data_IF_182951118196
#
_entry.id   IF_182951118196
#
_cell.length_a   1.000
_cell.length_b   1.000
_cell.length_c   1.000
_cell.angle_alpha   90.00
_cell.angle_beta   90.00
_cell.angle_gamma   90.00
#
_symmetry.space_group_name_H-M   'P 1'
#
loop_
_entity.id
_entity.type
_entity.pdbx_description
1 polymer ?
#
# COMPACT_ATOMS: atom_id res chain seq x y z
N UNK A 1 9.13 1.86 -7.54
CA UNK A 1 7.85 0.81 -7.85
C UNK A 1 7.02 1.55 -9.09
N UNK A 2 6.82 0.84 -10.13
CA UNK A 2 6.43 1.25 -11.51
C UNK A 2 4.57 0.60 -11.25
N UNK A 3 4.21 1.15 -11.79
CA UNK A 3 2.39 0.94 -12.30
C UNK A 3 2.14 -0.65 -12.50
N UNK A 4 2.89 -1.54 -13.14
CA UNK A 4 2.68 -2.58 -13.20
C UNK A 4 3.31 -3.66 -12.07
N UNK A 5 4.03 -2.68 -11.33
CA UNK A 5 4.56 -3.85 -10.03
C UNK A 5 3.62 -4.14 -9.27
N UNK A 6 2.70 -3.23 -9.40
CA UNK A 6 1.66 -2.88 -7.70
C UNK A 6 0.17 -4.09 -8.65
N UNK A 7 -0.01 -4.76 -7.28
CA UNK A 7 -0.88 -5.67 -7.57
C UNK A 7 -1.93 -5.79 -6.45
N UNK A 8 -3.02 -5.91 -6.82
CA UNK A 8 -4.25 -5.60 -6.38
C UNK A 8 -4.55 -7.16 -5.35
N UNK A 9 -4.88 -6.76 -3.80
CA UNK A 9 -4.52 -7.18 -2.67
C UNK A 9 -2.79 -7.61 -2.27
N UNK A 10 -2.27 -7.05 -3.21
CA UNK A 10 -0.60 -6.67 -2.52
C UNK A 10 -0.38 -5.77 -1.75
N UNK A 11 0.05 -6.10 -0.72
CA UNK A 11 0.61 -5.43 0.86
C UNK A 11 2.21 -4.27 0.37
N UNK A 12 2.18 -3.36 0.84
CA UNK A 12 3.06 -2.63 0.42
C UNK A 12 3.32 -1.44 1.29
N UNK A 13 4.77 -1.18 1.76
CA UNK A 13 4.77 0.09 2.74
C UNK A 13 5.12 1.30 1.80
N UNK A 14 4.24 2.24 2.68
CA UNK A 14 4.08 3.76 2.49
C UNK A 14 4.10 4.57 3.41
N UNK A 15 4.27 6.07 3.16
CA UNK A 15 4.43 6.60 4.48
C UNK A 15 3.01 7.45 4.76
N UNK A 16 2.32 7.41 5.54
CA UNK A 16 0.71 7.74 6.19
C UNK A 16 1.04 8.50 6.89
N UNK A 17 0.58 9.34 6.69
CA UNK A 17 0.82 10.95 7.75
C UNK A 17 2.06 10.88 8.73
N UNK A 18 3.16 11.06 7.82
CA UNK A 18 4.75 11.27 8.53
C UNK A 18 5.04 9.88 9.16
N UNK A 19 4.54 8.54 9.05
CA UNK A 19 4.65 7.40 9.58
C UNK A 19 4.80 5.76 8.00
N UNK A 20 6.06 5.27 8.06
CA UNK A 20 5.88 3.97 7.14
C UNK A 20 4.96 2.94 7.92
N UNK A 21 4.01 2.76 6.92
CA UNK A 21 2.74 1.62 6.95
C UNK A 21 2.51 0.57 6.36
N UNK A 22 2.50 -0.12 6.37
CA UNK A 22 1.81 -1.58 5.81
C UNK A 22 0.21 -1.28 5.00
N UNK A 23 0.20 -1.11 3.61
CA UNK A 23 -1.08 -0.82 3.15
C UNK A 23 -1.23 -1.79 2.14
N UNK A 24 -2.30 -2.43 2.39
CA UNK A 24 -3.04 -3.54 1.48
C UNK A 24 -3.77 -2.22 -0.09
N UNK A 25 -3.24 -3.01 -1.37
CA UNK A 25 -4.06 -2.20 -2.35
C UNK A 25 -5.44 -2.79 -2.29
N UNK A 26 -6.72 -2.64 -2.41
CA UNK A 26 -7.48 -3.07 -2.55
C UNK A 26 -8.46 -3.10 -3.59
N UNK A 27 -7.86 -1.90 -4.63
CA UNK A 27 -8.45 -1.68 -6.00
C UNK A 27 -7.67 -0.59 -7.02
N UNK A 28 -7.34 -0.99 -7.79
CA UNK A 28 -7.19 0.62 -8.89
C UNK A 28 -8.87 1.69 -8.96
N UNK A 29 -8.75 2.76 -9.04
CA UNK A 29 -9.15 3.74 -9.24
C UNK A 29 -9.73 4.39 -10.14
N UNK A 30 -10.81 4.75 -10.66
CA UNK A 30 -10.89 5.38 -11.71
C UNK A 30 -10.23 6.72 -12.03
N UNK A 31 -9.97 7.71 -11.22
CA UNK A 31 -9.08 8.60 -11.02
C UNK A 31 -7.86 8.75 -10.93
N UNK A 32 -7.05 7.29 -11.05
CA UNK A 32 -5.81 6.99 -11.50
C UNK A 32 -5.06 6.53 -9.96
N UNK A 33 -4.22 5.94 -10.29
CA UNK A 33 -3.50 5.29 -8.71
C UNK A 33 -4.53 4.19 -7.83
N UNK A 34 -4.19 4.31 -6.92
CA UNK A 34 -5.19 3.01 -6.17
C UNK A 34 -5.63 3.14 -4.60
N UNK A 35 -6.61 2.40 -4.61
CA UNK A 35 -7.85 2.95 -2.98
C UNK A 35 -7.01 1.48 -2.36
N UNK A 36 -6.07 1.65 -0.82
CA UNK A 36 -5.78 0.64 -0.38
C UNK A 36 -6.54 0.99 0.81
N UNK A 37 -6.17 0.00 1.63
CA UNK A 37 -6.02 -0.15 3.82
C UNK A 37 -5.37 0.27 3.92
N UNK A 38 -4.89 1.28 5.13
CA UNK A 38 -3.48 1.22 6.11
C UNK A 38 -3.83 -0.13 7.02
N UNK A 39 -3.19 -1.19 7.01
CA UNK A 39 -3.06 -2.06 7.93
C UNK A 39 -3.19 -2.02 9.63
N UNK A 40 -2.54 -0.65 9.90
CA UNK A 40 -2.09 -0.84 11.34
C UNK A 40 -3.38 0.07 11.93
N UNK A 41 -4.45 0.57 10.85
CA UNK A 41 -5.22 1.67 11.30
C UNK A 41 -6.92 1.33 10.75
N UNK A 42 -6.59 -0.07 10.06
CA UNK A 42 -7.76 -0.20 9.50
C UNK A 42 -8.23 0.84 8.35
N UNK A 43 -8.26 1.47 8.17
CA UNK A 43 -8.76 2.97 7.75
C UNK A 43 -7.94 3.14 5.60
N UNK A 44 -9.01 3.25 5.28
CA UNK A 44 -8.67 3.29 3.53
C UNK A 44 -7.87 4.59 4.01
N UNK A 45 -7.09 4.72 2.42
CA UNK A 45 -5.70 5.56 2.46
C UNK A 45 -6.00 5.31 0.54
N UNK A 46 -5.62 6.66 0.21
CA UNK A 46 -5.13 6.98 -1.44
C UNK A 46 -3.98 6.87 -1.25
N UNK A 47 -3.69 5.96 -2.71
CA UNK A 47 -2.15 6.09 -2.92
C UNK A 47 -1.80 6.28 -4.37
N UNK A 48 -2.29 7.77 -4.92
CA UNK A 48 -2.09 8.62 -6.39
C UNK A 48 -1.20 7.85 -7.25
N UNK A 49 -0.07 7.31 -6.94
CA UNK A 49 1.47 7.63 -7.55
C UNK A 49 1.93 6.18 -7.28
N UNK A 50 2.49 5.26 -7.84
CA UNK A 50 3.35 4.13 -7.33
C UNK A 50 4.74 4.29 -6.43
N UNK A 51 5.17 6.11 -6.98
CA UNK A 51 6.33 6.62 -6.06
C UNK A 51 5.95 6.71 -4.58
N UNK A 52 4.68 6.64 -4.25
CA UNK A 52 4.59 6.32 -2.68
C UNK A 52 4.59 5.32 -2.46
N UNK A 53 5.13 4.37 -2.95
CA UNK A 53 4.92 3.02 -2.43
C UNK A 53 6.55 2.63 -1.81
N UNK A 54 6.88 1.96 -1.21
CA UNK A 54 8.59 2.06 -0.83
C UNK A 54 9.22 0.75 -1.35
N UNK A 55 7.93 -0.41 -1.50
CA UNK A 55 8.41 -1.33 -2.16
C UNK A 55 7.39 -2.41 -1.53
N UNK A 56 7.12 -3.95 -1.80
CA UNK A 56 6.11 -4.68 -1.63
C UNK A 56 6.63 -4.78 0.21
N UNK A 57 5.64 -4.97 1.31
CA UNK A 57 5.65 -5.32 2.47
C UNK A 57 6.57 -6.92 2.97
N UNK A 58 7.52 -7.23 2.87
CA UNK A 58 7.72 -8.43 3.47
C UNK A 58 6.79 -9.03 4.33
N UNK A 59 5.60 -9.99 4.15
CA UNK A 59 4.61 -10.70 4.46
C UNK A 59 5.39 -10.71 6.69
N UNK A 60 5.15 -9.99 7.40
CA UNK A 60 5.66 -10.02 8.87
C UNK A 60 5.96 -11.70 9.39
N UNK A 61 7.03 -11.39 9.13
CA UNK A 61 7.87 -12.74 9.95
C UNK A 61 7.09 -12.81 11.28
N UNK A 62 6.33 -13.86 11.44
CA UNK A 62 5.69 -13.55 13.00
C UNK A 62 6.82 -14.45 13.33
N UNK A 63 7.60 -13.34 14.04
CA UNK A 63 8.82 -13.70 15.43
C UNK A 63 7.66 -14.83 16.16
N UNK A 64 8.35 -15.86 15.94
CA UNK A 64 7.72 -17.19 17.15
C UNK A 64 8.38 -16.68 18.51
#
# INVERSE_FOLDING_TARGET
MKKNEIEIRGVYVAKVSGQLVAVRIDRESPYGGWDATNLATGRSVRIRTAARLRGRARAPEATS
#
